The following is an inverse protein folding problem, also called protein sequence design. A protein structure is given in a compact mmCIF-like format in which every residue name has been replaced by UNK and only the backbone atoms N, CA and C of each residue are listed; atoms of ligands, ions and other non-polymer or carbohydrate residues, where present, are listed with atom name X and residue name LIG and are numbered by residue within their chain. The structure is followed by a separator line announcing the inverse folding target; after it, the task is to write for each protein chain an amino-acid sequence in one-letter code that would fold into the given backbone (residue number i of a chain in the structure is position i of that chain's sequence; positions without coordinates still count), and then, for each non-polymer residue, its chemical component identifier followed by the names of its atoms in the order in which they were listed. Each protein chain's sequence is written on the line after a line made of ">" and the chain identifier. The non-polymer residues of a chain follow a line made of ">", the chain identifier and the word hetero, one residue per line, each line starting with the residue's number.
data_IF_945957606948
#
_entry.id   IF_945957606948
#
_cell.length_a   1.000
_cell.length_b   1.000
_cell.length_c   1.000
_cell.angle_alpha   90.00
_cell.angle_beta   90.00
_cell.angle_gamma   90.00
#
_symmetry.space_group_name_H-M   'P 1'
#
loop_
_entity.id
_entity.type
_entity.pdbx_description
1 polymer ?
#
# COMPACT_ATOMS: atom_id res chain seq x y z
N UNK A 1 19.03 0.02 -11.27
CA UNK A 1 17.36 0.18 -9.76
C UNK A 1 17.76 -0.75 -8.89
N UNK A 2 17.88 0.04 -7.47
CA UNK A 2 18.63 -1.07 -6.45
C UNK A 2 17.18 -2.03 -6.51
N UNK A 3 17.48 -3.53 -6.26
CA UNK A 3 16.86 -4.47 -6.38
C UNK A 3 16.50 -4.05 -4.45
N UNK A 4 15.30 -4.07 -4.29
CA UNK A 4 14.87 -4.31 -2.68
C UNK A 4 14.42 -5.58 -2.44
N UNK A 5 14.94 -5.70 -1.34
CA UNK A 5 14.95 -7.05 -0.58
C UNK A 5 13.18 -7.60 -0.25
N UNK A 6 12.65 -6.54 -0.72
CA UNK A 6 11.46 -6.85 0.01
C UNK A 6 10.64 -7.75 -0.74
N UNK A 7 9.99 -9.04 0.21
CA UNK A 7 9.03 -10.19 -0.35
C UNK A 7 8.01 -9.80 -0.96
N UNK A 8 7.06 -10.41 -1.64
CA UNK A 8 5.21 -9.80 -2.01
C UNK A 8 4.86 -9.89 -0.13
N UNK A 9 5.06 -10.77 0.88
CA UNK A 9 4.85 -11.36 2.30
C UNK A 9 4.98 -9.82 3.11
N UNK A 10 6.16 -9.18 2.97
CA UNK A 10 6.36 -8.50 3.90
C UNK A 10 6.15 -6.92 3.40
N UNK A 11 5.52 -6.92 1.81
CA UNK A 11 4.64 -5.83 1.31
C UNK A 11 3.00 -6.01 2.21
N UNK A 12 2.76 -7.31 1.71
CA UNK A 12 1.41 -7.23 2.02
C UNK A 12 0.97 -7.28 3.89
N UNK A 13 2.01 -7.82 4.30
CA UNK A 13 1.99 -7.53 6.03
C UNK A 13 1.95 -6.14 6.24
N UNK A 14 2.53 -5.20 5.60
CA UNK A 14 2.50 -4.30 5.67
C UNK A 14 1.72 -2.89 5.70
N UNK A 15 0.98 -3.84 4.17
CA UNK A 15 -0.33 -2.77 3.73
C UNK A 15 -1.68 -3.77 4.71
N UNK A 16 -1.46 -4.31 5.14
CA UNK A 16 -2.43 -4.77 6.66
C UNK A 16 -2.40 -4.25 8.04
N UNK A 17 -1.44 -4.13 8.21
CA UNK A 17 -0.97 -3.47 9.35
C UNK A 17 -0.77 -2.09 9.17
N UNK A 18 -0.37 -1.40 8.60
CA UNK A 18 -0.66 0.00 8.28
C UNK A 18 -1.80 0.69 7.92
N UNK A 19 -2.14 1.76 8.37
CA UNK A 19 -3.77 2.81 7.79
C UNK A 19 -3.02 3.74 6.51
N UNK A 20 -1.89 4.07 6.15
CA UNK A 20 -1.24 4.54 4.92
C UNK A 20 -0.12 4.20 4.23
N UNK A 21 -0.12 4.47 2.88
CA UNK A 21 1.10 3.65 2.29
C UNK A 21 2.33 4.78 2.79
N UNK A 22 2.02 5.94 3.43
CA UNK A 22 3.66 6.82 3.92
C UNK A 22 3.63 5.76 4.60
N UNK A 23 3.14 5.35 6.16
CA UNK A 23 3.54 4.59 7.65
C UNK A 23 4.28 3.19 6.92
N UNK A 24 3.31 2.62 5.94
CA UNK A 24 3.73 1.12 5.23
C UNK A 24 5.20 1.75 4.87
N UNK A 25 5.19 2.54 3.85
CA UNK A 25 7.00 2.86 3.40
C UNK A 25 8.47 3.15 4.47
N UNK A 26 7.61 4.15 5.62
CA UNK A 26 8.24 4.26 6.49
C UNK A 26 8.59 3.36 7.53
N UNK A 27 7.94 2.34 7.78
CA UNK A 27 8.39 0.80 8.05
C UNK A 27 9.31 -0.03 7.84
N UNK A 28 9.43 0.40 6.03
CA UNK A 28 9.87 -0.43 5.21
C UNK A 28 11.50 0.12 5.13
N UNK A 29 11.39 1.21 5.57
CA UNK A 29 12.51 1.94 5.16
C UNK A 29 12.70 2.81 3.71
N UNK A 30 11.61 2.60 2.80
CA UNK A 30 11.56 2.99 1.33
C UNK A 30 10.73 4.42 1.00
N UNK A 31 11.30 5.17 0.20
CA UNK A 31 10.09 6.10 -0.68
C UNK A 31 9.10 5.93 -0.84
N UNK A 32 7.69 6.88 -0.35
CA UNK A 32 6.07 6.22 -0.18
C UNK A 32 5.62 5.89 -1.57
N UNK A 33 6.23 6.79 -2.25
CA UNK A 33 5.82 6.14 -4.14
C UNK A 33 6.65 4.83 -4.27
N UNK A 34 7.34 4.23 -3.94
CA UNK A 34 8.20 2.92 -4.08
C UNK A 34 7.30 1.84 -3.33
N UNK A 35 6.53 2.01 -2.45
CA UNK A 35 5.75 1.52 -1.60
C UNK A 35 3.91 1.24 -2.47
N UNK A 36 3.85 2.30 -3.57
CA UNK A 36 2.52 2.12 -4.05
C UNK A 36 2.96 1.74 -5.47
N UNK A 37 4.53 1.49 -5.87
CA UNK A 37 4.80 0.84 -7.00
C UNK A 37 4.72 -0.81 -6.51
N UNK A 38 5.03 -1.27 -5.35
CA UNK A 38 5.50 -2.44 -4.89
C UNK A 38 3.98 -2.99 -4.81
N UNK A 39 3.09 -2.58 -4.04
CA UNK A 39 1.80 -3.09 -3.99
C UNK A 39 1.43 -3.01 -5.59
N UNK A 40 0.99 -2.46 -6.65
CA UNK A 40 0.84 -2.85 -8.10
C UNK A 40 1.60 -3.97 -8.61
N UNK A 41 2.88 -3.97 -8.51
CA UNK A 41 4.05 -5.21 -8.78
C UNK A 41 3.24 -6.61 -8.27
N UNK A 42 2.96 -6.74 -6.99
CA UNK A 42 2.28 -7.61 -6.53
C UNK A 42 1.15 -8.13 -6.17
N UNK A 43 -0.01 -7.14 -7.00
CA UNK A 43 -1.31 -7.27 -6.78
C UNK A 43 -1.70 -7.40 -5.73
N UNK A 44 -1.09 -6.23 -4.53
CA UNK A 44 -1.59 -6.28 -3.50
C UNK A 44 -2.31 -4.82 -3.39
N UNK A 45 -3.67 -5.08 -2.88
CA UNK A 45 -4.31 -3.85 -2.25
C UNK A 45 -3.80 -2.85 -1.63
N UNK A 46 -3.45 -1.60 -1.56
CA UNK A 46 -2.98 -0.39 -0.80
C UNK A 46 -3.53 -0.12 -0.02
N UNK A 47 -3.20 -0.10 1.57
CA UNK A 47 -4.13 1.08 2.69
C UNK A 47 -4.72 2.00 1.66
N UNK A 48 -3.65 3.25 0.98
CA UNK A 48 -4.75 3.93 -0.16
C UNK A 48 -5.82 3.48 -0.44
N UNK A 49 -5.69 2.17 -1.61
CA UNK A 49 -6.53 2.05 -2.49
C UNK A 49 -8.09 1.33 -1.51
N UNK A 50 -7.70 0.91 -0.37
CA UNK A 50 -8.58 0.48 1.13
C UNK A 50 -9.51 1.68 1.00
N UNK A 51 -8.81 3.05 1.32
CA UNK A 51 -9.32 4.13 1.64
C UNK A 51 -10.11 4.55 0.48
N UNK A 52 -10.06 4.66 -0.61
CA UNK A 52 -10.41 5.31 -1.60
C UNK A 52 -11.53 4.37 -1.76
N UNK A 53 -11.94 3.16 -1.99
CA UNK A 53 -12.95 2.18 -2.11
C UNK A 53 -13.73 2.28 -0.97
N UNK A 54 -13.70 2.52 0.24
CA UNK A 54 -14.60 2.87 1.46
C UNK A 54 -15.01 4.71 0.29
N UNK A 55 -14.18 5.62 0.22
CA UNK A 55 -15.19 6.95 -0.17
C UNK A 55 -15.68 6.56 -1.17
N UNK A 56 -15.27 5.75 -2.25
CA UNK A 56 -16.59 5.71 -3.17
C UNK A 56 -18.02 4.60 -3.07
N UNK A 57 -18.02 3.79 -1.85
CA UNK A 57 -18.64 3.58 -1.29
C UNK A 57 -19.77 4.25 -0.36
N UNK A 58 -19.29 5.47 0.29
CA UNK A 58 -19.99 6.28 0.98
C UNK A 58 -20.73 7.27 -0.12
N UNK A 59 -19.86 7.72 -1.27
CA UNK A 59 -20.78 8.47 -2.77
C UNK A 59 -21.31 8.17 -3.40
N UNK A 60 -21.97 6.50 -3.19
CA UNK A 60 -22.94 6.00 -4.14
C UNK A 60 -24.74 5.79 -3.41
N UNK A 61 -24.78 6.91 -1.96
CA UNK A 61 -25.56 6.92 -1.47
C UNK A 61 -26.21 8.47 -1.29
N UNK A 62 -25.82 9.35 -2.29
CA UNK A 62 -26.34 10.69 -2.14
C UNK A 62 -26.86 10.82 -3.47
#
# INVERSE_FOLDING_TARGET
>A
MKRLPFTKEDVARAARMYRSNADAAAALGIAHGTFGCLCRRYGIVSPFQKRQERKKTIKKKK
#
